data_IF_472394713774
#
_entry.id   IF_472394713774
#
_cell.length_a   1.000
_cell.length_b   1.000
_cell.length_c   1.000
_cell.angle_alpha   90.00
_cell.angle_beta   90.00
_cell.angle_gamma   90.00
#
_symmetry.space_group_name_H-M   'P 1'
#
loop_
_entity.id
_entity.type
_entity.pdbx_description
1 polymer ?
#
# COMPACT_ATOMS: atom_id res chain seq x y z
N UNK A 1 23.31 20.71 21.30
CA UNK A 1 23.62 21.85 20.31
C UNK A 1 23.29 22.84 20.93
N UNK A 2 24.19 24.43 21.34
CA UNK A 2 23.85 25.13 22.26
C UNK A 2 23.34 26.24 22.09
N UNK A 3 23.01 26.58 20.51
CA UNK A 3 21.91 27.34 20.12
C UNK A 3 20.67 26.72 20.00
N UNK A 4 20.18 25.69 20.55
CA UNK A 4 19.03 24.86 19.82
C UNK A 4 18.65 24.83 21.98
N UNK A 5 19.43 24.69 22.57
CA UNK A 5 18.96 24.66 24.04
C UNK A 5 18.09 26.07 24.77
N UNK A 6 17.32 25.92 25.17
CA UNK A 6 16.11 26.53 25.63
C UNK A 6 14.98 27.04 24.46
N UNK A 7 14.98 26.21 22.97
CA UNK A 7 13.94 26.71 22.01
C UNK A 7 13.59 25.40 21.47
N UNK A 8 14.20 24.08 22.37
CA UNK A 8 13.56 22.94 21.55
C UNK A 8 13.18 22.05 22.96
N UNK A 9 12.36 21.76 23.02
CA UNK A 9 11.85 20.49 24.22
C UNK A 9 11.04 19.52 23.60
N UNK A 10 11.13 18.38 24.20
CA UNK A 10 10.61 16.59 24.26
C UNK A 10 9.07 16.40 24.98
N UNK A 11 8.08 16.74 24.28
CA UNK A 11 6.90 16.67 25.26
C UNK A 11 6.05 14.85 25.16
N UNK A 12 6.45 14.33 26.59
CA UNK A 12 5.40 12.75 26.40
C UNK A 12 4.45 13.04 25.94
N UNK A 13 4.19 12.12 24.88
CA UNK A 13 2.83 11.51 24.00
C UNK A 13 1.83 10.94 25.24
N UNK A 14 2.46 10.34 26.22
CA UNK A 14 1.54 9.73 27.41
C UNK A 14 2.57 10.08 28.46
N UNK A 15 1.64 9.84 29.72
CA UNK A 15 2.10 10.21 30.97
C UNK A 15 3.17 9.16 31.16
N UNK A 16 4.44 9.34 31.58
CA UNK A 16 5.35 7.96 31.81
C UNK A 16 5.96 7.34 30.46
N UNK A 17 5.21 7.80 29.34
CA UNK A 17 5.64 7.46 27.82
C UNK A 17 7.11 7.82 27.69
N UNK A 18 7.66 7.01 26.81
CA UNK A 18 8.95 6.92 26.78
C UNK A 18 9.26 7.16 24.83
N UNK A 19 7.92 7.52 24.68
CA UNK A 19 8.05 8.43 23.17
C UNK A 19 7.65 9.81 23.42
N UNK A 20 8.56 10.99 22.63
CA UNK A 20 8.22 12.08 22.91
C UNK A 20 8.10 12.72 21.58
N UNK A 21 7.32 14.12 21.56
CA UNK A 21 6.96 15.10 20.36
C UNK A 21 8.04 15.84 20.65
N UNK A 22 8.70 16.51 19.38
CA UNK A 22 9.74 17.58 19.57
C UNK A 22 8.92 18.70 19.62
N UNK A 23 9.05 19.69 20.35
CA UNK A 23 8.57 21.23 20.25
C UNK A 23 9.24 22.16 20.40
N UNK A 24 9.19 23.19 19.36
CA UNK A 24 10.45 23.90 19.12
C UNK A 24 9.78 25.63 19.43
N UNK A 25 10.79 26.34 19.97
CA UNK A 25 10.19 27.46 21.08
C UNK A 25 10.12 28.52 20.09
N UNK A 26 9.86 29.64 20.28
CA UNK A 26 9.87 30.94 20.12
C UNK A 26 11.70 31.55 20.43
N UNK A 27 12.44 31.51 18.95
CA UNK A 27 13.54 32.32 18.84
C UNK A 27 15.04 31.64 18.37
N UNK A 28 14.36 30.25 17.74
CA UNK A 28 15.50 29.69 16.76
C UNK A 28 14.95 30.78 15.36
N UNK A 29 16.15 30.90 15.30
CA UNK A 29 16.62 31.67 13.67
C UNK A 29 16.12 31.28 12.48
N UNK A 30 15.58 30.20 12.39
CA UNK A 30 15.04 29.41 11.50
C UNK A 30 13.23 29.29 11.60
N UNK A 31 13.06 30.79 11.70
CA UNK A 31 11.64 30.57 11.93
C UNK A 31 10.32 30.65 10.88
N UNK A 32 10.54 29.89 10.02
CA UNK A 32 9.50 29.12 8.88
C UNK A 32 8.38 29.58 9.15
N UNK A 33 7.60 28.98 10.44
CA UNK A 33 6.22 29.09 10.60
C UNK A 33 5.42 30.33 11.05
N UNK A 34 4.23 30.63 11.32
CA UNK A 34 3.09 31.66 11.42
C UNK A 34 3.18 31.34 12.68
N UNK A 35 2.31 32.15 13.51
CA UNK A 35 1.50 32.58 14.42
C UNK A 35 0.35 31.61 14.63
N UNK A 36 -0.47 31.34 14.09
CA UNK A 36 -1.47 30.03 13.24
C UNK A 36 -1.47 28.68 13.49
N UNK A 37 0.07 28.52 13.21
CA UNK A 37 0.57 26.84 13.11
C UNK A 37 0.77 26.92 14.65
N UNK A 38 1.04 28.00 15.36
CA UNK A 38 1.46 27.53 17.17
C UNK A 38 0.82 27.11 17.82
N UNK A 39 0.89 26.37 18.57
CA UNK A 39 0.57 25.69 19.94
C UNK A 39 -0.05 27.35 21.00
N UNK A 40 -1.41 27.07 21.52
CA UNK A 40 -2.00 28.74 22.57
C UNK A 40 -0.57 29.14 23.43
N UNK A 41 0.75 28.15 23.69
CA UNK A 41 2.02 28.32 24.66
C UNK A 41 2.46 29.29 23.74
N UNK A 42 2.78 29.25 22.39
CA UNK A 42 3.33 29.71 21.71
C UNK A 42 4.65 28.38 21.01
N UNK A 43 4.86 27.69 21.14
CA UNK A 43 5.59 26.51 20.81
C UNK A 43 5.23 25.86 19.61
N UNK A 44 5.75 25.94 18.47
CA UNK A 44 5.64 25.01 17.57
C UNK A 44 5.86 23.58 17.47
N UNK A 45 4.78 22.85 16.91
CA UNK A 45 4.25 21.45 17.23
C UNK A 45 5.32 20.77 15.45
N UNK A 46 6.50 20.12 15.91
CA UNK A 46 7.15 19.50 14.58
C UNK A 46 6.23 18.52 13.71
N UNK A 47 5.65 17.75 14.60
CA UNK A 47 4.93 16.59 14.83
C UNK A 47 6.10 15.33 14.78
N UNK A 48 7.50 15.65 14.67
CA UNK A 48 8.38 14.47 14.97
C UNK A 48 8.30 13.87 15.79
N UNK A 49 8.31 12.44 16.54
CA UNK A 49 8.46 12.26 17.58
C UNK A 49 10.02 10.92 17.64
N UNK A 50 10.15 11.42 19.02
CA UNK A 50 11.72 11.00 19.33
C UNK A 50 11.38 9.77 20.26
N UNK A 51 12.35 8.96 20.74
CA UNK A 51 12.59 8.24 22.17
C UNK A 51 13.89 8.42 22.48
N UNK A 52 13.69 8.66 23.65
CA UNK A 52 14.99 8.85 24.57
C UNK A 52 15.71 7.64 24.59
N UNK A 53 17.05 8.03 24.73
CA UNK A 53 18.42 6.93 24.81
C UNK A 53 18.04 6.29 26.51
N UNK A 54 17.91 4.86 26.59
CA UNK A 54 17.62 4.07 28.12
C UNK A 54 19.04 5.18 28.95
N UNK A 55 20.36 5.21 28.66
CA UNK A 55 20.98 5.16 29.53
C UNK A 55 21.75 6.57 29.21
N UNK A 56 21.47 7.06 27.93
CA UNK A 56 21.82 8.48 27.85
C UNK A 56 20.98 9.65 28.10
N UNK A 57 20.66 10.14 28.63
CA UNK A 57 19.88 11.04 28.84
C UNK A 57 19.81 12.15 28.51
N UNK A 58 20.52 12.61 27.20
CA UNK A 58 20.69 13.61 26.16
C UNK A 58 20.94 13.15 25.09
N UNK A 59 20.75 11.60 24.77
CA UNK A 59 20.32 10.98 23.38
C UNK A 59 19.04 10.63 23.39
N UNK A 60 18.83 11.24 21.92
CA UNK A 60 17.07 10.99 21.25
C UNK A 60 17.51 10.26 20.13
N UNK A 61 16.40 9.16 19.92
CA UNK A 61 16.12 8.95 18.70
C UNK A 61 15.23 8.83 17.81
N UNK A 62 15.03 9.54 16.23
CA UNK A 62 13.58 9.62 15.73
C UNK A 62 12.80 8.39 15.37
N UNK A 63 11.87 8.61 15.59
CA UNK A 63 11.04 7.13 15.33
C UNK A 63 10.20 7.78 13.94
N UNK A 64 9.97 8.45 14.02
CA UNK A 64 8.92 8.59 13.12
C UNK A 64 8.03 10.15 13.25
N UNK A 65 6.72 10.62 12.49
CA UNK A 65 5.98 11.53 11.98
C UNK A 65 5.14 11.30 13.15
N UNK A 66 4.11 12.03 13.80
CA UNK A 66 2.88 12.02 14.30
C UNK A 66 2.05 12.05 12.99
N UNK A 67 2.53 12.78 12.18
CA UNK A 67 1.36 13.02 10.88
C UNK A 67 1.85 12.01 9.91
N UNK A 68 2.54 10.68 9.69
CA UNK A 68 3.04 9.64 9.02
C UNK A 68 1.61 9.06 8.72
N UNK A 69 0.99 9.32 7.90
CA UNK A 69 -0.71 9.11 7.17
C UNK A 69 -0.06 8.28 6.44
N UNK A 70 -1.02 7.13 6.26
CA UNK A 70 -1.06 5.84 5.01
C UNK A 70 -2.47 6.76 4.29
N UNK A 71 -2.25 6.65 3.45
CA UNK A 71 -3.35 7.38 1.98
C UNK A 71 -4.42 5.75 1.28
N UNK A 72 -5.33 5.52 1.67
CA UNK A 72 -5.84 4.47 1.29
C UNK A 72 -6.61 4.68 0.02
N UNK A 73 -6.88 3.96 -0.71
CA UNK A 73 -7.57 3.75 -2.11
C UNK A 73 -8.88 4.55 -2.06
N UNK A 74 -9.78 5.13 -1.16
CA UNK A 74 -10.75 5.51 -0.81
C UNK A 74 -10.20 7.03 -0.51
N UNK A 75 -9.52 7.06 -0.21
CA UNK A 75 -9.16 8.85 0.15
C UNK A 75 -9.09 8.46 1.46
N UNK A 76 -9.18 8.06 2.42
CA UNK A 76 -8.96 7.61 4.23
C UNK A 76 -7.76 7.88 4.52
N UNK A 77 -7.26 8.63 4.87
CA UNK A 77 -5.69 8.60 5.97
C UNK A 77 -6.07 7.61 7.74
N UNK A 78 -5.11 7.14 7.52
CA UNK A 78 -4.75 6.05 8.78
C UNK A 78 -3.22 6.70 9.11
N UNK A 79 -3.15 6.26 10.16
CA UNK A 79 -1.91 6.62 10.71
C UNK A 79 -1.23 5.26 11.27
N UNK A 80 0.04 5.12 10.60
CA UNK A 80 0.96 4.12 10.73
C UNK A 80 1.32 3.71 12.21
N UNK A 81 1.85 5.37 12.82
CA UNK A 81 3.20 5.47 13.69
C UNK A 81 2.31 4.26 14.75
N UNK A 82 0.80 4.53 15.53
CA UNK A 82 0.70 4.22 16.94
C UNK A 82 0.67 2.36 16.46
N UNK A 83 0.31 1.74 15.28
CA UNK A 83 0.56 0.82 15.29
C UNK A 83 2.06 -0.12 15.15
N UNK A 84 2.65 0.76 14.27
CA UNK A 84 4.44 0.33 14.33
C UNK A 84 4.98 0.61 15.96
N UNK A 85 4.69 1.24 16.39
CA UNK A 85 5.32 1.63 17.94
C UNK A 85 4.66 1.17 19.04
N UNK A 86 3.44 0.35 18.69
CA UNK A 86 2.84 -0.73 19.81
C UNK A 86 3.77 -2.05 19.62
N UNK A 87 3.79 -2.37 18.08
CA UNK A 87 4.40 -3.83 17.83
C UNK A 87 5.68 -3.81 18.67
N UNK A 88 6.76 -2.49 18.36
CA UNK A 88 7.96 -2.55 18.39
C UNK A 88 8.36 -2.68 19.75
N UNK A 89 7.30 -2.55 21.14
CA UNK A 89 7.46 -2.37 22.19
C UNK A 89 8.07 -3.83 22.28
N UNK A 90 7.24 -4.74 21.97
CA UNK A 90 7.03 -6.19 21.70
C UNK A 90 9.13 -6.62 21.96
N UNK A 91 9.36 -7.17 22.96
CA UNK A 91 10.95 -7.67 22.76
C UNK A 91 11.45 -8.79 21.73
N UNK A 92 10.87 -9.09 21.08
CA UNK A 92 10.66 -10.18 19.76
C UNK A 92 11.00 -9.20 18.31
N UNK A 93 10.34 -8.29 18.65
CA UNK A 93 10.41 -7.26 17.19
C UNK A 93 11.45 -6.20 17.32
N UNK A 94 12.46 -6.62 16.10
CA UNK A 94 13.58 -6.01 15.79
C UNK A 94 13.09 -4.33 15.30
N UNK A 95 12.36 -4.52 14.36
CA UNK A 95 11.22 -3.42 13.61
C UNK A 95 10.18 -3.35 12.85
N UNK A 96 8.64 -2.63 12.94
CA UNK A 96 7.66 -2.87 11.92
C UNK A 96 7.39 -1.65 11.67
N UNK A 97 6.83 -1.68 10.07
CA UNK A 97 6.65 -0.69 9.08
C UNK A 97 5.12 -0.84 8.68
N UNK A 98 4.69 -0.30 8.85
CA UNK A 98 2.70 -0.04 8.30
C UNK A 98 3.27 0.18 6.99
N UNK A 99 2.10 -0.44 5.97
CA UNK A 99 1.90 -0.26 4.47
C UNK A 99 0.18 -0.20 4.33
N UNK A 100 0.35 0.23 3.17
CA UNK A 100 -1.48 0.52 2.43
C UNK A 100 -1.23 1.66 1.76
N UNK A 101 -0.64 2.20 0.90
CA UNK A 101 -0.48 3.41 0.59
C UNK A 101 -1.02 3.12 -1.15
N UNK A 102 -2.41 3.67 -1.27
CA UNK A 102 -3.32 3.44 -2.21
C UNK A 102 -3.77 2.09 -2.29
N UNK A 103 -4.14 1.40 -1.18
CA UNK A 103 -4.68 -0.04 -1.24
C UNK A 103 -5.90 -0.19 -0.13
N UNK A 104 -6.41 -1.18 -0.26
CA UNK A 104 -7.97 -1.20 0.07
C UNK A 104 -8.21 -1.45 1.99
N UNK A 105 -6.83 -1.53 2.18
CA UNK A 105 -6.89 -1.88 3.78
C UNK A 105 -5.24 -1.68 4.60
N UNK A 106 -4.63 -1.23 5.76
CA UNK A 106 -3.27 -1.48 5.96
C UNK A 106 -2.81 -2.88 6.04
N UNK A 107 -1.72 -3.22 6.37
CA UNK A 107 -0.57 -3.99 6.82
C UNK A 107 0.08 -3.44 7.76
N UNK A 108 0.97 -4.80 8.43
CA UNK A 108 2.27 -4.53 8.79
C UNK A 108 3.42 -5.22 8.53
N UNK A 109 4.63 -5.02 8.07
CA UNK A 109 5.72 -5.80 7.76
C UNK A 109 6.74 -5.98 9.49
N UNK A 110 6.76 -6.97 9.76
CA UNK A 110 7.71 -7.51 10.95
C UNK A 110 8.55 -8.23 10.85
N UNK A 111 10.08 -7.49 11.29
CA UNK A 111 10.88 -8.19 10.90
C UNK A 111 11.51 -8.85 12.43
N UNK A 112 11.54 -9.70 12.79
CA UNK A 112 11.68 -10.28 14.00
C UNK A 112 13.44 -10.27 14.62
N UNK A 113 13.00 -9.90 15.65
CA UNK A 113 14.75 -9.87 16.63
C UNK A 113 15.26 -11.27 16.25
N UNK A 114 16.46 -11.91 16.38
CA UNK A 114 17.04 -13.31 16.40
C UNK A 114 16.51 -13.92 17.71
N UNK A 115 15.41 -14.26 17.38
CA UNK A 115 14.98 -15.30 18.66
C UNK A 115 14.54 -16.64 17.91
N UNK A 116 14.58 -17.40 19.05
CA UNK A 116 13.95 -18.70 18.53
C UNK A 116 12.57 -19.11 18.27
N UNK A 117 11.70 -17.70 17.99
CA UNK A 117 10.61 -17.98 18.04
C UNK A 117 10.23 -18.42 16.12
N UNK A 118 8.92 -18.99 16.17
CA UNK A 118 8.32 -19.60 14.93
C UNK A 118 7.71 -18.03 14.21
N UNK A 119 7.03 -18.24 12.84
CA UNK A 119 6.28 -17.01 12.50
C UNK A 119 4.82 -17.05 13.26
N UNK A 120 4.43 -18.11 13.84
CA UNK A 120 3.09 -18.68 14.23
C UNK A 120 3.27 -17.73 15.48
N UNK A 121 3.94 -18.04 16.13
CA UNK A 121 4.20 -17.98 18.21
C UNK A 121 4.45 -16.38 17.85
N UNK A 122 5.67 -15.61 16.96
CA UNK A 122 5.47 -14.11 16.75
C UNK A 122 4.59 -13.29 16.17
N UNK A 123 3.66 -13.76 15.31
CA UNK A 123 2.49 -13.58 15.31
C UNK A 123 1.53 -13.54 16.49
N UNK A 124 1.36 -14.65 17.17
CA UNK A 124 0.74 -14.57 18.62
C UNK A 124 1.33 -13.72 19.50
N UNK A 125 2.14 -13.21 19.95
CA UNK A 125 2.97 -12.31 20.46
C UNK A 125 2.94 -10.76 19.81
N UNK A 126 2.68 -10.51 18.81
CA UNK A 126 2.18 -9.02 18.21
C UNK A 126 0.74 -9.22 18.28
N UNK A 127 0.08 -9.98 17.96
CA UNK A 127 -1.73 -9.69 17.57
C UNK A 127 -2.26 -8.98 18.75
N UNK A 128 -1.71 -9.00 20.24
CA UNK A 128 -2.69 -8.38 21.19
C UNK A 128 -2.15 -6.82 21.19
N UNK A 129 -0.91 -6.41 20.64
CA UNK A 129 -0.69 -5.15 20.63
C UNK A 129 -1.36 -4.14 19.90
N UNK A 130 -0.97 -5.15 18.56
CA UNK A 130 -2.41 -4.49 17.01
C UNK A 130 -3.51 -4.56 17.40
N UNK A 131 -4.26 -5.44 18.35
CA UNK A 131 -6.13 -5.44 18.74
C UNK A 131 -6.16 -4.09 19.58
N UNK A 132 -5.06 -4.15 20.18
CA UNK A 132 -5.14 -2.93 21.56
C UNK A 132 -5.32 -1.90 20.63
N UNK A 133 -4.63 -1.19 19.33
CA UNK A 133 -4.73 -0.56 18.54
C UNK A 133 -5.89 0.06 17.74
N UNK A 134 -6.33 -1.57 17.07
CA UNK A 134 -7.58 -1.25 16.82
C UNK A 134 -8.65 -1.47 17.15
N UNK A 135 -8.50 -0.87 18.81
CA UNK A 135 -9.59 -0.55 19.16
C UNK A 135 -9.57 0.81 18.88
N UNK A 136 -8.90 1.61 19.35
CA UNK A 136 -8.46 3.33 19.21
C UNK A 136 -8.81 4.15 18.16
N UNK A 137 -9.06 3.03 17.06
CA UNK A 137 -9.22 3.48 15.46
C UNK A 137 -10.48 3.34 14.70
N UNK A 138 -10.36 4.38 13.95
CA UNK A 138 -11.40 4.02 12.79
C UNK A 138 -11.57 2.48 11.69
N UNK A 139 -13.04 2.32 11.93
CA UNK A 139 -12.69 0.52 11.04
C UNK A 139 -11.70 0.26 9.76
N UNK A 140 -11.72 1.40 9.15
CA UNK A 140 -10.55 1.42 8.08
C UNK A 140 -9.73 1.43 8.17
N UNK A 141 -9.19 2.02 9.29
CA UNK A 141 -7.82 1.59 9.67
C UNK A 141 -7.26 0.71 10.51
N UNK A 142 -7.98 -0.11 10.92
CA UNK A 142 -7.71 -1.62 11.42
C UNK A 142 -6.65 -2.49 10.53
N UNK A 143 -5.76 -2.90 11.45
CA UNK A 143 -4.93 -4.29 10.48
C UNK A 143 -5.50 -5.43 11.16
N UNK A 144 -6.07 -6.29 9.78
CA UNK A 144 -6.56 -7.80 10.28
C UNK A 144 -5.28 -8.84 10.82
N UNK A 145 -5.03 -9.51 10.72
CA UNK A 145 -4.28 -10.83 11.62
C UNK A 145 -3.85 -11.08 10.45
N UNK A 146 -4.33 -11.61 9.09
CA UNK A 146 -3.72 -11.84 7.99
C UNK A 146 -3.35 -10.74 7.10
N UNK A 147 -2.86 -9.24 7.57
CA UNK A 147 -2.33 -8.26 7.41
C UNK A 147 -0.69 -8.35 8.04
N UNK A 148 -0.40 -9.12 8.68
CA UNK A 148 0.86 -8.84 9.98
C UNK A 148 1.64 -10.04 8.73
N UNK A 149 2.33 -9.33 8.25
CA UNK A 149 3.69 -10.06 7.36
C UNK A 149 4.66 -10.38 8.25
N UNK A 150 4.84 -11.84 9.21
CA UNK A 150 6.50 -11.56 9.77
C UNK A 150 7.39 -12.06 8.62
N UNK A 151 8.42 -11.61 8.52
CA UNK A 151 9.91 -11.92 7.58
C UNK A 151 10.58 -13.00 8.43
N UNK A 152 11.83 -13.42 7.52
CA UNK A 152 12.28 -14.29 8.87
C UNK A 152 13.88 -13.47 9.52
N UNK A 153 13.78 -13.65 10.81
CA UNK A 153 14.26 -13.64 11.87
C UNK A 153 15.91 -13.05 10.88
N UNK A 154 16.20 -11.15 11.15
CA UNK A 154 17.97 -10.94 10.78
C UNK A 154 17.82 -10.81 9.45
N UNK A 155 16.17 -10.10 8.57
CA UNK A 155 16.00 -10.02 7.12
C UNK A 155 16.68 -8.45 7.41
N UNK A 156 17.95 -8.04 6.37
CA UNK A 156 18.51 -6.96 6.40
C UNK A 156 17.63 -5.93 6.28
N UNK A 157 17.84 -4.88 6.27
CA UNK A 157 16.23 -3.43 5.71
C UNK A 157 17.22 -2.36 5.86
N UNK A 158 16.64 -1.15 5.08
CA UNK A 158 17.24 -0.32 4.78
C UNK A 158 17.07 0.34 6.01
N UNK A 159 18.14 1.02 6.64
CA UNK A 159 18.49 1.97 7.85
C UNK A 159 19.46 2.90 7.71
N UNK A 160 19.15 4.12 8.44
CA UNK A 160 20.17 5.01 8.85
C UNK A 160 21.68 4.40 9.71
N UNK A 161 22.65 5.29 9.85
CA UNK A 161 23.77 4.26 11.08
C UNK A 161 23.09 4.84 12.08
N UNK A 162 21.85 5.47 12.58
CA UNK A 162 21.11 5.65 14.14
C UNK A 162 20.22 4.76 14.05
N UNK A 163 20.07 3.53 13.11
CA UNK A 163 19.33 2.30 13.22
C UNK A 163 17.44 2.81 12.91
N UNK A 164 17.62 4.03 12.33
CA UNK A 164 16.11 4.69 12.14
C UNK A 164 15.46 4.05 10.30
N UNK A 165 14.39 3.21 10.05
CA UNK A 165 14.23 2.92 8.72
C UNK A 165 14.21 3.87 8.03
N UNK A 166 14.41 3.88 6.52
CA UNK A 166 14.29 4.70 5.62
C UNK A 166 12.92 3.90 4.94
N UNK A 167 11.63 4.69 5.31
CA UNK A 167 10.75 4.03 5.06
C UNK A 167 10.66 3.67 3.42
N UNK A 168 10.85 5.03 2.24
CA UNK A 168 10.85 4.82 0.87
C UNK A 168 11.58 3.86 0.33
N UNK A 169 12.94 3.50 1.14
CA UNK A 169 13.87 2.19 0.39
C UNK A 169 13.41 0.91 0.96
N UNK A 170 12.86 1.09 2.43
CA UNK A 170 12.06 -0.24 2.81
C UNK A 170 10.70 -0.82 1.98
N UNK A 171 9.79 0.12 1.68
CA UNK A 171 8.93 0.04 0.86
C UNK A 171 9.34 -0.72 -0.23
N UNK A 172 10.55 -0.16 -1.11
CA UNK A 172 10.91 -0.52 -2.30
C UNK A 172 11.58 -2.09 -2.18
N UNK A 173 12.07 -2.59 -1.19
CA UNK A 173 12.98 -3.68 -0.86
C UNK A 173 11.50 -4.80 -0.59
N UNK A 174 10.61 -4.60 -0.38
CA UNK A 174 9.58 -5.72 0.14
C UNK A 174 8.30 -5.44 -0.56
N UNK A 175 8.85 -4.88 -1.81
CA UNK A 175 7.16 -4.25 -2.95
C UNK A 175 6.72 -5.92 -2.90
N UNK A 176 7.58 -7.00 -3.15
CA UNK A 176 6.84 -8.31 -4.14
C UNK A 176 5.80 -8.80 -2.63
N UNK A 177 6.65 -8.82 -1.60
CA UNK A 177 5.87 -9.01 -0.28
C UNK A 177 4.30 -7.96 -0.40
N UNK A 178 4.35 -6.39 0.13
CA UNK A 178 3.60 -5.96 -0.15
C UNK A 178 2.38 -6.96 -1.16
N UNK A 179 2.64 -6.78 -2.44
CA UNK A 179 2.10 -7.11 -3.78
C UNK A 179 1.71 -8.42 -3.63
N UNK A 180 2.38 -9.13 -2.93
CA UNK A 180 1.87 -11.05 -2.72
C UNK A 180 0.79 -10.83 -1.83
N UNK A 181 0.71 -10.11 -0.74
CA UNK A 181 -0.11 -9.50 0.05
C UNK A 181 -1.39 -9.32 -0.60
N UNK A 182 -1.95 -8.36 -1.12
CA UNK A 182 -2.51 -8.02 -1.61
C UNK A 182 -3.39 -8.75 -2.83
N UNK A 183 -2.31 -9.35 -3.85
CA UNK A 183 -2.85 -10.19 -4.47
C UNK A 183 -3.50 -11.86 -4.66
N UNK A 184 -2.81 -12.10 -2.71
CA UNK A 184 -3.49 -13.34 -2.09
C UNK A 184 -4.80 -13.00 -1.01
N UNK A 185 -4.81 -11.85 -0.89
CA UNK A 185 -6.41 -11.29 -0.46
C UNK A 185 -7.63 -11.11 -1.65
N UNK A 186 -7.37 -10.53 -2.57
CA UNK A 186 -7.43 -11.10 -3.76
C UNK A 186 -7.54 -12.35 -3.96
N UNK A 187 -7.73 -13.06 -5.20
CA UNK A 187 -7.74 -14.54 -5.11
C UNK A 187 -8.57 -14.95 -3.59
N UNK A 188 -10.03 -15.51 -3.64
CA UNK A 188 -10.56 -16.42 -2.29
C UNK A 188 -9.43 -17.41 -1.64
N UNK A 189 -8.98 -17.09 -0.24
CA UNK A 189 -8.56 -18.39 0.09
C UNK A 189 -9.81 -19.91 -0.15
N UNK A 190 -9.53 -20.59 -0.89
CA UNK A 190 -10.20 -21.30 -1.94
C UNK A 190 -9.40 -22.31 -1.75
N UNK A 191 -9.63 -23.30 -0.63
CA UNK A 191 -9.04 -24.83 -0.41
C UNK A 191 -9.17 -25.37 -2.24
N UNK A 192 -7.66 -25.89 -2.04
CA UNK A 192 -7.57 -27.22 -2.90
C UNK A 192 -9.27 -27.99 -3.02
N UNK A 193 -10.04 -27.99 -3.95
CA UNK A 193 -10.75 -28.91 -4.67
C UNK A 193 -11.81 -28.48 -5.59
N UNK A 194 -10.97 -29.40 -6.94
CA UNK A 194 -11.59 -29.72 -8.39
C UNK A 194 -12.60 -28.81 -8.83
N UNK A 195 -12.39 -28.25 -9.90
CA UNK A 195 -13.18 -28.40 -10.82
C UNK A 195 -15.05 -28.07 -10.63
N UNK A 196 -15.43 -26.88 -11.11
CA UNK A 196 -16.81 -27.16 -11.63
C UNK A 196 -16.57 -25.35 -12.50
N UNK A 197 -16.32 -25.92 -13.98
CA UNK A 197 -16.79 -24.86 -15.02
C UNK A 197 -18.13 -24.36 -15.22
N UNK A 198 -18.94 -25.16 -14.14
CA UNK A 198 -20.49 -25.05 -14.65
C UNK A 198 -20.67 -23.49 -14.43
N UNK A 199 -20.41 -23.10 -13.30
CA UNK A 199 -20.65 -21.53 -12.76
C UNK A 199 -20.38 -19.90 -13.49
N UNK A 200 -19.57 -20.13 -14.96
CA UNK A 200 -18.71 -18.90 -15.56
C UNK A 200 -19.56 -18.17 -16.72
N UNK A 201 -20.58 -18.69 -17.28
CA UNK A 201 -20.91 -18.32 -18.79
C UNK A 201 -21.60 -16.77 -18.38
N UNK A 202 -21.43 -15.89 -19.70
CA UNK A 202 -22.05 -14.35 -19.86
C UNK A 202 -23.22 -14.22 -19.10
N UNK A 203 -24.33 -15.05 -19.36
CA UNK A 203 -25.66 -14.36 -18.96
C UNK A 203 -25.83 -14.78 -17.79
N UNK A 204 -25.18 -15.75 -16.70
CA UNK A 204 -24.76 -15.79 -15.13
C UNK A 204 -24.30 -14.72 -14.82
N UNK A 205 -23.12 -14.19 -15.18
CA UNK A 205 -22.33 -13.05 -14.95
C UNK A 205 -23.21 -11.86 -14.96
N UNK A 206 -24.09 -11.72 -16.42
CA UNK A 206 -24.70 -10.38 -16.26
C UNK A 206 -26.12 -10.14 -15.15
N UNK A 207 -26.94 -11.75 -14.58
CA UNK A 207 -27.93 -11.83 -13.83
C UNK A 207 -27.46 -11.56 -12.11
N UNK A 208 -25.88 -11.90 -12.17
CA UNK A 208 -25.27 -11.49 -10.87
C UNK A 208 -25.40 -10.24 -10.75
N UNK A 209 -24.63 -9.50 -11.50
CA UNK A 209 -24.59 -8.34 -11.39
C UNK A 209 -26.14 -7.06 -11.73
N UNK A 210 -26.52 -7.95 -12.56
CA UNK A 210 -28.09 -7.00 -11.86
C UNK A 210 -28.69 -7.67 -11.48
N UNK A 211 -28.91 -8.05 -10.29
CA UNK A 211 -29.31 -8.87 -8.99
C UNK A 211 -28.58 -8.03 -8.21
N UNK A 212 -26.80 -7.89 -7.98
CA UNK A 212 -25.94 -7.22 -6.52
C UNK A 212 -26.56 -5.65 -7.35
N UNK A 213 -26.95 -4.70 -7.98
CA UNK A 213 -27.53 -3.57 -8.38
C UNK A 213 -29.07 -3.47 -7.85
N UNK A 214 -29.21 -4.34 -8.45
CA UNK A 214 -31.14 -4.18 -8.01
C UNK A 214 -31.54 -4.25 -6.61
N UNK A 215 -30.54 -5.20 -5.57
CA UNK A 215 -31.20 -5.31 -4.08
C UNK A 215 -30.46 -4.11 -3.09
N UNK A 216 -29.47 -3.42 -3.89
CA UNK A 216 -28.59 -2.51 -3.41
C UNK A 216 -29.06 -1.38 -3.25
N UNK A 217 -29.70 -0.62 -4.92
CA UNK A 217 -30.27 0.42 -5.43
C UNK A 217 -31.98 0.17 -4.97
N UNK A 218 -32.58 -0.64 -4.34
CA UNK A 218 -33.80 -0.97 -4.31
C UNK A 218 -34.62 -0.51 -5.55
N UNK A 219 -34.15 -0.95 -6.86
CA UNK A 219 -34.51 -0.21 -7.91
C UNK A 219 -35.81 -1.22 -8.46
N UNK A 220 -36.44 -0.79 -8.81
CA UNK A 220 -38.21 -1.28 -9.26
C UNK A 220 -38.23 -1.48 -10.38
N UNK A 221 -38.24 -3.12 -11.13
CA UNK A 221 -37.60 -3.94 -12.00
C UNK A 221 -37.38 -4.40 -13.62
N UNK A 222 -38.45 -2.91 -14.01
CA UNK A 222 -38.71 -2.89 -15.22
C UNK A 222 -38.24 -3.00 -16.87
N UNK A 223 -37.39 -1.76 -16.39
CA UNK A 223 -36.02 -1.51 -17.59
C UNK A 223 -34.59 -0.80 -17.31
N UNK A 224 -34.17 -1.29 -16.21
CA UNK A 224 -32.25 -1.22 -16.43
C UNK A 224 -31.82 -1.88 -17.70
N UNK A 225 -31.56 -1.37 -18.60
CA UNK A 225 -30.61 -1.68 -19.43
C UNK A 225 -29.31 -1.76 -19.72
N UNK A 226 -28.54 -2.88 -19.84
CA UNK A 226 -27.10 -3.31 -19.75
C UNK A 226 -26.32 -2.21 -20.00
N UNK A 227 -26.81 -1.50 -21.01
CA UNK A 227 -25.84 -0.16 -20.78
C UNK A 227 -26.28 1.34 -19.71
N UNK A 228 -27.10 0.93 -18.90
CA UNK A 228 -27.18 1.66 -17.81
C UNK A 228 -26.51 1.87 -16.93
N UNK A 229 -26.50 3.84 -16.97
CA UNK A 229 -25.00 4.02 -16.23
C UNK A 229 -25.71 4.05 -14.52
N UNK A 230 -25.15 3.40 -13.92
CA UNK A 230 -25.33 3.35 -12.33
C UNK A 230 -25.51 4.74 -11.52
N UNK A 231 -24.72 5.59 -11.92
CA UNK A 231 -25.12 6.95 -10.77
C UNK A 231 -26.70 7.70 -11.37
N UNK A 232 -26.85 7.41 -12.39
CA UNK A 232 -28.22 7.70 -12.75
C UNK A 232 -29.70 7.38 -12.02
N UNK A 233 -29.05 6.34 -11.15
CA UNK A 233 -30.21 5.08 -10.03
C UNK A 233 -30.25 5.81 -9.06
N UNK A 234 -28.83 6.68 -8.70
CA UNK A 234 -28.57 7.45 -7.36
C UNK A 234 -27.51 6.15 -7.32
N UNK A 235 -26.40 5.88 -7.58
CA UNK A 235 -25.76 4.63 -6.72
C UNK A 235 -24.67 5.97 -6.62
N UNK A 236 -24.47 6.15 -5.13
CA UNK A 236 -23.01 6.69 -4.42
C UNK A 236 -21.85 5.82 -4.15
N UNK A 237 -20.62 6.06 -3.49
CA UNK A 237 -19.55 5.27 -2.98
C UNK A 237 -20.16 4.04 -2.30
N UNK A 238 -20.95 4.59 -1.63
CA UNK A 238 -21.08 3.37 -0.06
C UNK A 238 -21.88 2.55 -1.07
N UNK A 239 -22.69 2.85 -1.70
CA UNK A 239 -23.72 1.84 -2.50
C UNK A 239 -22.63 0.90 -3.63
N UNK A 240 -21.77 1.58 -4.36
CA UNK A 240 -21.20 1.00 -5.09
C UNK A 240 -19.80 -0.10 -4.26
N UNK A 241 -19.42 0.17 -3.12
CA UNK A 241 -18.72 -1.02 -2.04
C UNK A 241 -19.74 -2.08 -2.09
N UNK A 242 -21.21 -1.85 -1.56
CA UNK A 242 -22.09 -2.77 -1.03
C UNK A 242 -22.30 -3.82 -2.67
N UNK A 243 -22.18 -2.81 -3.66
CA UNK A 243 -22.50 -3.86 -5.30
C UNK A 243 -21.40 -5.00 -5.12
N UNK A 244 -19.95 -4.44 -4.84
CA UNK A 244 -18.94 -5.01 -4.80
C UNK A 244 -19.09 -6.18 -4.12
N UNK A 245 -18.89 -5.73 -2.72
CA UNK A 245 -19.22 -7.40 -1.99
C UNK A 245 -20.17 -8.13 -2.16
N UNK A 246 -21.30 -7.75 -2.08
CA UNK A 246 -22.44 -8.55 -3.15
C UNK A 246 -21.98 -9.80 -4.14
N UNK A 247 -21.32 -8.87 -5.40
CA UNK A 247 -20.72 -9.62 -6.46
C UNK A 247 -19.45 -10.48 -6.56
N UNK A 248 -18.54 -9.77 -5.64
CA UNK A 248 -17.38 -10.94 -5.08
C UNK A 248 -18.45 -12.34 -4.52
N UNK A 249 -19.17 -12.00 -3.83
CA UNK A 249 -19.34 -13.06 -2.90
C UNK A 249 -20.31 -13.77 -3.89
N UNK A 250 -20.93 -13.26 -4.49
CA UNK A 250 -21.67 -14.54 -5.79
C UNK A 250 -21.31 -15.31 -6.84
N UNK A 251 -19.85 -14.31 -7.12
CA UNK A 251 -19.31 -14.78 -8.39
C UNK A 251 -17.76 -15.55 -7.92
N UNK A 252 -17.67 -15.47 -6.39
CA UNK A 252 -16.09 -15.82 -5.98
C UNK A 252 -14.85 -15.65 -6.91
N UNK A 253 -15.35 -14.33 -6.71
CA UNK A 253 -14.37 -13.79 -8.06
C UNK A 253 -13.56 -12.31 -7.14
N UNK A 254 -13.01 -12.14 -7.35
CA UNK A 254 -11.96 -10.77 -6.63
C UNK A 254 -12.45 -9.56 -7.37
N UNK A 255 -13.09 -8.43 -7.04
CA UNK A 255 -13.18 -7.12 -8.01
C UNK A 255 -12.84 -5.65 -6.90
N UNK A 256 -11.72 -5.37 -7.40
CA UNK A 256 -11.35 -4.54 -6.90
C UNK A 256 -12.94 -3.37 -6.64
N UNK A 257 -12.05 -2.14 -5.54
CA UNK A 257 -13.12 -1.38 -5.14
C UNK A 257 -13.45 -0.20 -5.75
N UNK A 258 -12.71 -0.02 -6.46
CA UNK A 258 -13.16 1.33 -7.71
C UNK A 258 -13.78 0.58 -8.69
N UNK A 259 -13.32 -1.27 -8.84
CA UNK A 259 -14.00 -1.57 -10.59
C UNK A 259 -15.81 -1.10 -10.92
N UNK A 260 -16.20 -1.04 -9.39
CA UNK A 260 -18.07 -0.69 -9.62
C UNK A 260 -18.10 0.74 -10.65
N UNK A 261 -17.27 1.64 -9.71
CA UNK A 261 -16.93 2.90 -10.26
C UNK A 261 -16.69 3.31 -11.25
N UNK A 262 -15.22 2.49 -11.93
CA UNK A 262 -15.03 2.34 -13.21
C UNK A 262 -15.65 2.07 -13.93
N UNK A 263 -16.38 1.03 -14.12
CA UNK A 263 -17.24 0.50 -15.25
C UNK A 263 -18.78 0.72 -14.50
N UNK A 264 -19.42 1.60 -14.10
CA UNK A 264 -20.77 1.87 -13.69
C UNK A 264 -22.10 1.39 -14.83
N UNK A 265 -22.00 0.09 -15.19
CA UNK A 265 -22.65 -0.43 -16.02
C UNK A 265 -22.54 -1.70 -16.04
N UNK A 266 -23.53 -2.74 -16.00
CA UNK A 266 -23.54 -4.22 -16.71
C UNK A 266 -22.66 -4.65 -17.92
N UNK A 267 -22.76 -4.23 -18.72
CA UNK A 267 -21.86 -4.11 -19.92
C UNK A 267 -20.39 -3.62 -19.26
N UNK A 268 -20.10 -3.09 -19.46
CA UNK A 268 -18.91 -2.51 -18.48
C UNK A 268 -18.23 -3.86 -17.44
N UNK A 269 -18.83 -3.75 -16.61
CA UNK A 269 -18.89 -4.76 -15.48
C UNK A 269 -18.70 -6.45 -15.84
N UNK A 270 -19.32 -6.49 -17.47
CA UNK A 270 -19.23 -7.78 -17.56
C UNK A 270 -17.68 -8.09 -18.67
N UNK A 271 -17.53 -6.45 -19.49
CA UNK A 271 -16.17 -6.99 -20.25
C UNK A 271 -14.90 -7.03 -19.67
N UNK A 272 -15.27 -5.80 -18.13
CA UNK A 272 -14.19 -5.69 -17.20
C UNK A 272 -14.22 -7.32 -16.42
N UNK A 273 -14.99 -8.03 -16.22
CA UNK A 273 -14.94 -9.29 -15.42
C UNK A 273 -14.55 -10.46 -15.81
N UNK A 274 -14.86 -10.44 -17.49
CA UNK A 274 -13.97 -11.20 -18.73
C UNK A 274 -12.88 -10.97 -19.30
N UNK A 275 -12.04 -9.95 -19.45
CA UNK A 275 -10.91 -9.43 -19.64
C UNK A 275 -10.16 -9.68 -18.28
N UNK A 276 -10.59 -9.85 -16.99
CA UNK A 276 -9.71 -10.71 -15.90
C UNK A 276 -9.68 -11.66 -15.89
N UNK A 277 -10.56 -12.65 -16.38
CA UNK A 277 -10.74 -14.28 -16.90
C UNK A 277 -9.27 -14.59 -18.15
N UNK A 278 -9.29 -13.59 -18.72
CA UNK A 278 -8.15 -14.10 -19.90
C UNK A 278 -7.05 -13.86 -19.79
N UNK A 279 -6.87 -13.16 -18.40
CA UNK A 279 -5.15 -12.97 -18.13
C UNK A 279 -5.06 -13.91 -17.24
N UNK A 280 -5.93 -14.70 -16.09
CA UNK A 280 -5.63 -16.20 -15.88
C UNK A 280 -5.53 -17.17 -16.82
N UNK A 281 -4.02 -17.41 -17.45
CA UNK A 281 -3.55 -17.85 -18.34
C UNK A 281 -2.12 -18.33 -17.47
N UNK A 282 -1.64 -19.74 -17.21
CA UNK A 282 -0.49 -19.97 -16.87
C UNK A 282 0.63 -19.00 -17.75
N UNK A 283 1.50 -18.49 -16.73
CA UNK A 283 2.51 -17.36 -17.31
C UNK A 283 3.47 -18.24 -18.17
N UNK A 284 3.41 -19.56 -18.64
CA UNK A 284 4.14 -20.46 -19.65
C UNK A 284 3.31 -20.23 -21.32
N UNK A 285 2.19 -19.88 -21.12
CA UNK A 285 1.74 -19.79 -22.62
C UNK A 285 1.77 -18.60 -22.81
N UNK A 286 1.47 -17.73 -22.03
CA UNK A 286 1.88 -16.22 -22.58
C UNK A 286 3.39 -15.99 -22.76
N UNK A 287 4.45 -16.68 -22.50
CA UNK A 287 6.05 -16.82 -22.52
C UNK A 287 5.85 -17.57 -23.64
N UNK A 288 5.19 -18.81 -23.96
CA UNK A 288 5.45 -19.60 -25.23
C UNK A 288 4.90 -18.38 -26.22
N UNK A 289 4.02 -17.62 -26.38
CA UNK A 289 3.39 -17.22 -27.63
C UNK A 289 3.96 -15.78 -27.43
N UNK A 290 5.21 -15.03 -26.66
CA UNK A 290 5.86 -13.71 -27.17
C UNK A 290 7.12 -14.80 -27.37
N UNK A 291 7.48 -15.71 -27.12
CA UNK A 291 8.66 -16.09 -27.73
C UNK A 291 8.62 -16.85 -28.97
N UNK A 292 7.54 -17.09 -29.50
CA UNK A 292 6.91 -17.29 -31.02
C UNK A 292 7.06 -16.26 -32.07
N UNK A 293 5.99 -14.88 -31.31
CA UNK A 293 6.11 -13.27 -32.03
C UNK A 293 7.45 -13.36 -32.09
N UNK A 294 8.15 -13.03 -31.73
CA UNK A 294 9.58 -12.30 -31.13
C UNK A 294 10.82 -13.07 -31.45
N UNK A 295 10.50 -14.68 -32.02
CA UNK A 295 11.59 -14.99 -32.30
C UNK A 295 12.03 -15.74 -33.91
N UNK A 296 11.11 -14.66 -34.81
CA UNK A 296 11.89 -14.62 -36.48
C UNK A 296 12.33 -13.09 -36.19
N UNK A 297 13.63 -12.90 -36.40
CA UNK A 297 14.87 -12.16 -37.25
C UNK A 297 15.11 -12.59 -38.11
N UNK A 298 14.82 -11.12 -39.32
CA UNK A 298 15.14 -11.07 -40.30
C UNK A 298 16.73 -11.51 -40.46
N UNK A 299 17.26 -11.99 -41.01
CA UNK A 299 18.78 -11.88 -41.40
C UNK A 299 18.81 -10.63 -42.48
N UNK A 300 19.44 -9.85 -41.99
CA UNK A 300 20.03 -8.13 -42.55
C UNK A 300 21.13 -9.16 -43.28
N UNK A 301 21.45 -9.19 -44.45
CA UNK A 301 22.63 -9.76 -45.51
C UNK A 301 23.21 -8.27 -45.47
N UNK A 302 24.19 -8.37 -44.79
CA UNK A 302 25.46 -7.06 -44.33
C UNK A 302 26.04 -6.75 -45.92
N UNK A 303 25.38 -5.35 -46.55
CA UNK A 303 26.33 -4.69 -47.50
C UNK A 303 27.31 -3.75 -46.92
N UNK A 304 28.93 -4.19 -47.31
CA UNK A 304 29.75 -3.71 -47.08
C UNK A 304 30.04 -2.22 -46.89
N UNK A 305 30.56 -1.75 -45.60
CA UNK A 305 31.16 -0.46 -45.69
C UNK A 305 32.77 -0.81 -44.64
N UNK A 306 33.87 -0.37 -45.34
CA UNK A 306 35.09 -0.44 -44.32
C UNK A 306 34.83 -0.50 -43.43
N UNK A 307 35.77 -0.99 -42.45
CA UNK A 307 35.81 -0.77 -40.86
C UNK A 307 36.83 0.53 -41.20
N UNK A 308 36.87 1.88 -40.15
CA UNK A 308 37.83 2.77 -39.78
C UNK A 308 38.00 2.55 -38.36
N UNK A 309 39.03 2.26 -37.51
CA UNK A 309 39.31 1.69 -36.48
C UNK A 309 38.46 2.94 -35.50
N UNK A 310 37.71 3.02 -34.65
CA UNK A 310 36.99 4.25 -33.35
C UNK A 310 36.11 3.02 -32.82
N UNK A 311 36.15 3.71 -31.04
CA UNK A 311 34.99 2.99 -30.51
C UNK A 311 33.69 3.38 -30.46
N UNK A 312 32.31 3.05 -30.86
CA UNK A 312 31.21 3.76 -30.97
C UNK A 312 30.77 3.53 -29.87
N UNK A 313 30.14 4.56 -29.41
CA UNK A 313 29.10 4.27 -28.12
C UNK A 313 27.53 5.21 -28.50
N UNK A 314 26.77 3.92 -28.75
CA UNK A 314 25.20 4.34 -28.76
C UNK A 314 24.26 4.78 -27.64
N UNK A 315 24.16 5.68 -27.20
CA UNK A 315 23.51 6.33 -26.29
C UNK A 315 22.15 6.55 -26.90
N UNK A 316 21.00 5.81 -26.48
CA UNK A 316 19.21 6.61 -26.78
C UNK A 316 18.97 6.66 -25.63
N UNK A 317 18.60 8.12 -25.92
CA UNK A 317 17.62 9.02 -24.82
C UNK A 317 16.16 9.00 -25.29
N UNK A 318 15.06 8.72 -24.72
CA UNK A 318 13.82 8.21 -24.92
C UNK A 318 13.28 9.71 -24.29
N UNK A 319 12.80 10.49 -25.61
CA UNK A 319 12.08 12.01 -25.94
C UNK A 319 13.05 12.91 -26.54
N UNK A 320 12.13 13.43 -27.51
CA UNK A 320 12.67 14.05 -29.01
C UNK A 320 12.89 15.09 -28.62
N UNK A 321 13.90 15.49 -29.92
CA UNK A 321 14.32 17.05 -30.59
C UNK A 321 15.12 17.78 -30.22
N UNK A 322 16.65 17.63 -30.75
CA UNK A 322 17.66 18.48 -30.51
C UNK A 322 17.30 19.82 -30.55
N UNK A 323 18.19 20.68 -29.92
CA UNK A 323 17.98 22.22 -29.93
C UNK A 323 19.16 22.70 -30.06
N UNK A 324 19.37 23.44 -31.25
CA UNK A 324 21.20 23.58 -31.19
C UNK A 324 21.72 24.53 -29.85
N UNK A 325 22.48 23.95 -29.63
CA UNK A 325 23.56 24.93 -28.06
C UNK A 325 24.30 25.75 -29.33
N UNK A 326 24.63 27.18 -29.20
CA UNK A 326 25.65 28.05 -29.82
C UNK A 326 26.11 28.77 -28.44
N UNK A 327 27.67 28.15 -28.33
CA UNK A 327 28.48 28.29 -27.07
C UNK A 327 28.20 28.69 -26.05
#
# INVERSE_FOLDING_TARGET
>A
MPHAEGHARFDPEEEGGKICRLVVGPGLPTRGWGEEQARPDGWFDTKDLFERHPVDEGKWRFVGRQDDTIVLVNGEKANAVPFELAVKRNKHVKTAVAFGNQRDSMGIIIIPERTALTSEQMLESVWPEVEAVNQQVPKYAKISRDALLIKDPGTPFPSTDKGTVIRSAFYKQFEADIESHYTGMRLPNGSENNETESGNTEPSLRNAIRKAVKETLQVKTSKMADDTDFYTLDMDSLQATRIQAKLAKQTSRVIPMNAISQNPSVDLLVKYLKSQQKISRPAEEVAAKLIEKYSSFPSRKGTGIPRVGGKEIVVSSPLGLPQPIVH
#
